data_IF_616641027530
#
_entry.id   IF_616641027530
#
_cell.length_a   1.000
_cell.length_b   1.000
_cell.length_c   1.000
_cell.angle_alpha   90.00
_cell.angle_beta   90.00
_cell.angle_gamma   90.00
#
_symmetry.space_group_name_H-M   'P 1'
#
loop_
_entity.id
_entity.type
_entity.pdbx_description
1 polymer ?
#
# COMPACT_ATOMS: atom_id res chain seq x y z
N UNK A 1 0.41 8.07 19.65
CA UNK A 1 1.88 8.53 19.54
C UNK A 1 1.62 10.09 18.76
N UNK A 2 2.34 11.00 19.20
CA UNK A 2 1.91 12.31 19.01
C UNK A 2 1.77 13.33 17.68
N UNK A 3 0.33 13.30 17.02
CA UNK A 3 0.66 14.24 16.06
C UNK A 3 0.98 15.43 16.13
N UNK A 4 1.68 15.86 16.65
CA UNK A 4 2.62 17.04 16.68
C UNK A 4 3.48 16.81 16.54
N UNK A 5 4.43 16.28 15.36
CA UNK A 5 5.48 16.47 14.74
C UNK A 5 5.22 17.70 13.67
N UNK A 6 5.23 18.98 14.71
CA UNK A 6 6.15 20.02 13.70
C UNK A 6 5.47 20.33 12.10
N UNK A 7 4.58 21.17 12.19
CA UNK A 7 4.03 21.60 10.60
C UNK A 7 3.66 20.95 9.33
N UNK A 8 4.26 19.51 9.58
CA UNK A 8 3.70 18.74 8.15
C UNK A 8 2.13 17.51 8.37
N UNK A 9 1.84 17.94 7.55
CA UNK A 9 0.64 16.92 7.34
C UNK A 9 0.54 15.78 6.48
N UNK A 10 0.53 14.87 6.77
CA UNK A 10 0.70 13.42 5.64
C UNK A 10 -0.72 13.21 5.57
N UNK A 11 -0.40 12.75 4.11
CA UNK A 11 -1.41 12.15 3.86
C UNK A 11 -1.65 11.14 2.95
N UNK A 12 -2.19 9.60 3.46
CA UNK A 12 -2.30 8.30 2.81
C UNK A 12 -3.15 8.44 2.05
N UNK A 13 -3.00 7.18 1.08
CA UNK A 13 -4.17 6.85 0.66
C UNK A 13 -5.46 6.46 1.06
N UNK A 14 -5.46 5.90 2.34
CA UNK A 14 -6.60 5.51 3.43
C UNK A 14 -7.09 7.19 4.03
N UNK A 15 -6.12 7.66 4.33
CA UNK A 15 -6.52 9.13 4.46
C UNK A 15 -7.75 10.08 3.26
N UNK A 16 -6.77 9.90 2.14
CA UNK A 16 -7.52 10.70 0.80
C UNK A 16 -9.08 9.67 0.88
N UNK A 17 -9.03 8.60 0.77
CA UNK A 17 -10.42 7.80 0.59
C UNK A 17 -11.32 8.15 1.85
N UNK A 18 -10.86 8.36 2.75
CA UNK A 18 -11.34 8.81 4.24
C UNK A 18 -12.46 9.93 4.03
N UNK A 19 -11.61 11.22 2.84
CA UNK A 19 -11.69 12.19 2.83
C UNK A 19 -13.32 11.94 1.62
N UNK A 20 -12.67 11.15 0.70
CA UNK A 20 -13.94 10.91 -0.60
C UNK A 20 -15.51 10.35 0.34
N UNK A 21 -15.33 9.62 1.12
CA UNK A 21 -16.71 8.95 1.81
C UNK A 21 -17.22 9.71 3.20
N UNK A 22 -16.27 10.28 3.56
CA UNK A 22 -16.86 11.77 4.37
C UNK A 22 -15.97 12.45 5.13
N UNK A 23 -15.89 13.69 4.25
CA UNK A 23 -14.96 15.04 4.94
C UNK A 23 -14.78 15.39 6.34
N UNK A 24 -16.23 15.13 6.91
CA UNK A 24 -16.28 15.40 8.35
C UNK A 24 -15.31 14.50 9.53
N UNK A 25 -15.51 13.24 8.97
CA UNK A 25 -14.46 12.22 9.20
C UNK A 25 -13.26 12.43 8.97
N UNK A 26 -12.83 12.81 7.78
CA UNK A 26 -11.35 13.17 7.30
C UNK A 26 -10.91 14.13 8.37
N UNK A 27 -11.52 15.83 8.42
CA UNK A 27 -11.51 16.89 9.30
C UNK A 27 -11.41 16.57 10.61
N UNK A 28 -12.24 15.40 11.59
CA UNK A 28 -11.88 15.09 12.74
C UNK A 28 -10.43 14.24 12.78
N UNK A 29 -10.21 13.50 12.09
CA UNK A 29 -9.42 12.70 11.74
C UNK A 29 -7.82 13.60 11.79
N UNK A 30 -7.98 14.15 10.94
CA UNK A 30 -6.44 15.38 10.80
C UNK A 30 -6.06 16.21 11.47
N UNK A 31 -7.56 17.00 11.81
CA UNK A 31 -7.08 17.55 13.23
C UNK A 31 -7.12 17.74 14.30
N UNK A 32 -8.03 16.64 14.81
CA UNK A 32 -8.49 16.47 16.28
C UNK A 32 -7.80 15.07 16.89
N UNK A 33 -7.38 14.13 15.63
CA UNK A 33 -6.70 12.87 15.99
C UNK A 33 -8.29 12.05 16.37
N UNK A 34 -9.19 12.31 15.60
CA UNK A 34 -10.58 11.61 16.50
C UNK A 34 -10.92 10.80 15.05
N UNK A 35 -10.47 9.36 15.55
CA UNK A 35 -10.84 8.10 14.22
C UNK A 35 -11.86 8.03 14.13
N UNK A 36 -12.65 7.21 12.99
CA UNK A 36 -13.96 6.04 12.98
C UNK A 36 -13.92 5.02 14.19
N UNK A 37 -14.67 4.10 14.41
CA UNK A 37 -14.38 2.88 14.97
C UNK A 37 -14.13 1.99 14.19
N UNK A 38 -13.04 1.30 14.08
CA UNK A 38 -12.93 0.22 13.34
C UNK A 38 -13.42 -0.71 13.68
N UNK A 39 -13.79 -1.92 12.56
CA UNK A 39 -14.62 -2.86 12.62
C UNK A 39 -13.27 -4.28 13.27
N UNK A 40 -13.64 -5.52 13.21
CA UNK A 40 -13.03 -6.39 13.41
C UNK A 40 -11.93 -6.49 12.15
N UNK A 41 -10.46 -6.49 12.37
CA UNK A 41 -10.21 -7.30 11.60
C UNK A 41 -9.71 -9.02 11.91
N UNK A 42 -9.84 -9.45 10.38
CA UNK A 42 -9.64 -11.13 10.70
C UNK A 42 -8.27 -11.11 10.77
N UNK A 43 -7.56 -12.28 11.84
CA UNK A 43 -6.69 -12.28 11.93
C UNK A 43 -5.98 -13.24 11.00
N UNK A 44 -6.69 -14.02 10.07
CA UNK A 44 -6.47 -14.70 8.22
C UNK A 44 -5.82 -13.57 7.48
N UNK A 45 -6.18 -12.65 7.44
CA UNK A 45 -5.87 -11.58 6.06
C UNK A 45 -4.37 -11.14 6.63
N UNK A 46 -4.42 -10.77 7.94
CA UNK A 46 -3.14 -10.52 8.63
C UNK A 46 -2.29 -11.37 8.41
N UNK A 47 -2.51 -12.75 9.12
CA UNK A 47 -1.38 -14.05 8.63
C UNK A 47 -1.18 -13.85 7.01
N UNK A 48 -2.18 -13.83 6.47
CA UNK A 48 -1.98 -14.27 4.69
C UNK A 48 -0.81 -12.85 4.32
N UNK A 49 -1.16 -11.56 4.71
CA UNK A 49 -0.10 -10.48 4.46
C UNK A 49 1.01 -11.11 4.70
N UNK A 50 1.63 -11.70 6.10
CA UNK A 50 2.70 -11.67 6.54
C UNK A 50 3.05 -12.64 5.61
N UNK A 51 2.84 -13.91 5.30
CA UNK A 51 3.37 -14.99 4.17
C UNK A 51 3.65 -14.18 2.88
N UNK A 52 2.90 -13.84 2.10
CA UNK A 52 2.57 -13.14 0.99
C UNK A 52 4.05 -12.15 0.81
N UNK A 53 4.34 -10.99 2.14
CA UNK A 53 5.32 -10.64 1.68
C UNK A 53 7.04 -11.10 2.06
N UNK A 54 6.91 -12.39 3.28
CA UNK A 54 7.83 -13.23 3.06
C UNK A 54 8.30 -13.85 1.30
N UNK A 55 6.89 -14.50 0.53
CA UNK A 55 7.18 -14.64 -0.11
C UNK A 55 7.42 -14.30 -1.21
N UNK A 56 7.23 -13.10 -1.87
CA UNK A 56 8.17 -11.90 -2.23
C UNK A 56 9.22 -11.03 -1.96
N UNK A 57 10.04 -11.40 -1.00
CA UNK A 57 10.80 -11.25 0.13
C UNK A 57 12.04 -12.91 -0.76
N UNK A 58 11.56 -13.69 -0.71
CA UNK A 58 12.53 -14.81 -1.12
C UNK A 58 12.69 -14.69 -2.98
N UNK A 59 11.53 -14.33 -3.47
CA UNK A 59 11.06 -14.24 -4.71
C UNK A 59 12.67 -13.04 -5.35
N UNK A 60 12.67 -11.74 -4.53
CA UNK A 60 13.84 -10.47 -4.46
C UNK A 60 14.88 -10.84 -3.91
N UNK A 61 15.22 -11.86 -3.30
CA UNK A 61 16.93 -12.52 -3.34
C UNK A 61 17.08 -13.19 -4.26
N UNK A 62 16.64 -13.82 -4.86
CA UNK A 62 17.11 -15.05 -5.36
C UNK A 62 16.92 -14.50 -7.17
N UNK A 63 16.20 -12.91 -7.12
CA UNK A 63 16.00 -12.29 -8.64
C UNK A 63 15.83 -12.86 -9.59
N UNK A 64 14.53 -13.45 -8.75
CA UNK A 64 13.50 -14.15 -10.03
C UNK A 64 11.97 -13.68 -9.07
N UNK A 65 11.06 -13.70 -10.41
CA UNK A 65 9.33 -13.40 -10.68
C UNK A 65 8.72 -14.65 -9.80
N UNK A 66 7.96 -14.45 -8.77
CA UNK A 66 7.24 -15.30 -8.62
C UNK A 66 6.23 -16.23 -9.80
N UNK A 67 5.79 -17.32 -9.93
CA UNK A 67 5.54 -18.09 -11.07
C UNK A 67 4.11 -17.17 -11.73
N UNK A 68 3.37 -17.00 -10.24
CA UNK A 68 2.29 -16.02 -10.61
C UNK A 68 2.65 -14.70 -11.87
N UNK A 69 3.33 -14.24 -11.08
CA UNK A 69 4.21 -13.09 -12.02
C UNK A 69 4.63 -13.41 -13.45
N UNK A 70 5.48 -14.03 -13.47
CA UNK A 70 6.57 -14.84 -14.49
C UNK A 70 5.09 -15.22 -15.67
N UNK A 71 4.41 -15.10 -15.67
CA UNK A 71 3.19 -15.79 -16.81
C UNK A 71 2.60 -14.61 -17.15
N UNK A 72 2.45 -13.54 -16.70
CA UNK A 72 1.24 -12.44 -16.94
C UNK A 72 2.67 -11.06 -17.26
N UNK A 73 3.41 -11.08 -16.70
CA UNK A 73 4.11 -9.65 -16.80
C UNK A 73 5.90 -10.09 -17.10
N UNK A 74 6.36 -9.35 -17.76
CA UNK A 74 7.98 -8.79 -17.91
C UNK A 74 8.20 -8.26 -16.79
N UNK A 75 9.43 -8.29 -16.22
CA UNK A 75 10.23 -7.34 -15.27
C UNK A 75 11.03 -8.38 -14.10
N UNK A 76 11.07 -7.47 -13.27
CA UNK A 76 11.96 -8.04 -12.02
C UNK A 76 11.48 -7.05 -10.39
N UNK A 77 11.10 -7.91 -9.35
CA UNK A 77 10.84 -7.37 -8.63
C UNK A 77 11.87 -5.88 -8.17
N UNK A 78 11.05 -4.78 -7.30
CA UNK A 78 12.82 -3.58 -7.06
C UNK A 78 13.16 -4.35 -5.89
N UNK A 79 14.51 -3.76 -6.34
CA UNK A 79 15.46 -4.57 -5.65
C UNK A 79 15.66 -3.68 -4.05
N UNK A 80 15.28 -2.63 -3.79
CA UNK A 80 15.27 -2.26 -2.35
C UNK A 80 13.51 -1.46 -2.11
N UNK A 81 12.85 -2.63 -1.72
CA UNK A 81 11.63 -2.16 -1.32
C UNK A 81 11.62 -1.54 -0.09
N UNK A 82 11.06 -0.31 -0.05
CA UNK A 82 11.14 0.87 1.35
C UNK A 82 9.92 0.59 2.17
N UNK A 83 10.12 0.70 3.52
CA UNK A 83 8.85 0.36 4.59
C UNK A 83 7.80 1.39 4.34
N UNK A 84 8.50 2.52 3.96
CA UNK A 84 7.24 3.94 3.49
C UNK A 84 8.01 4.54 2.54
N UNK A 85 7.32 5.33 1.68
CA UNK A 85 7.53 6.02 0.74
C UNK A 85 7.09 7.57 1.26
N UNK A 86 8.16 8.47 0.53
CA UNK A 86 7.44 9.95 0.65
C UNK A 86 7.63 10.98 -0.24
N UNK A 87 6.59 11.85 -0.45
CA UNK A 87 6.78 12.74 -1.45
C UNK A 87 6.31 14.21 -0.92
N UNK A 88 6.74 15.32 -0.77
CA UNK A 88 6.19 16.78 -0.94
C UNK A 88 5.29 16.98 -1.72
N UNK A 89 4.34 17.50 -1.63
CA UNK A 89 3.33 18.19 -2.43
C UNK A 89 3.42 19.65 -2.60
N UNK A 90 3.37 19.84 -1.39
CA UNK A 90 3.78 21.58 -0.85
C UNK A 90 3.88 22.18 0.65
N UNK A 91 4.14 23.02 1.00
CA UNK A 91 5.28 23.80 2.15
C UNK A 91 3.87 22.92 3.08
N UNK A 92 4.28 22.07 4.43
CA UNK A 92 3.91 21.43 5.13
C UNK A 92 1.97 20.35 4.97
N UNK A 93 3.05 19.81 3.23
CA UNK A 93 1.66 18.96 3.01
C UNK A 93 2.85 17.69 2.45
N UNK A 94 2.57 16.27 3.19
CA UNK A 94 3.33 15.36 2.78
C UNK A 94 2.44 14.12 2.03
N UNK A 95 2.51 13.27 1.33
CA UNK A 95 2.18 12.20 0.56
C UNK A 95 2.99 10.87 1.23
N UNK A 96 2.08 9.98 1.77
CA UNK A 96 2.88 9.33 2.86
C UNK A 96 2.59 7.90 2.13
N UNK A 97 2.97 6.69 1.62
CA UNK A 97 3.08 5.45 0.96
C UNK A 97 3.26 4.38 1.77
N UNK A 98 2.25 3.30 1.71
CA UNK A 98 3.48 1.96 2.01
C UNK A 98 3.20 1.13 1.33
N UNK A 99 4.09 0.58 0.27
CA UNK A 99 3.72 -0.67 -0.99
C UNK A 99 3.67 -1.87 -0.20
N UNK A 100 2.69 -2.78 -0.71
CA UNK A 100 3.12 -4.56 -0.30
C UNK A 100 4.01 -4.86 -1.25
N UNK A 101 4.14 -4.91 -2.70
CA UNK A 101 5.28 -5.20 -3.70
C UNK A 101 5.52 -3.89 -4.72
N UNK A 102 6.44 -4.08 -5.52
CA UNK A 102 6.63 -3.13 -6.96
C UNK A 102 7.82 -3.85 -8.12
N UNK A 103 6.95 -3.93 -9.09
CA UNK A 103 7.45 -4.73 -10.10
C UNK A 103 7.87 -3.74 -11.08
N UNK A 104 9.30 -3.49 -11.69
CA UNK A 104 10.19 -2.92 -12.64
C UNK A 104 10.54 -3.77 -13.65
N UNK A 105 9.88 -2.94 -14.93
CA UNK A 105 10.20 -3.55 -16.41
C UNK A 105 11.79 -2.94 -16.60
N UNK A 106 11.99 -3.06 -18.23
CA UNK A 106 12.98 -3.16 -18.84
C UNK A 106 12.84 -1.90 -18.39
N UNK A 107 12.02 -1.21 -18.99
CA UNK A 107 11.37 0.34 -19.84
C UNK A 107 12.10 1.32 -18.26
N UNK A 108 12.42 0.93 -17.17
CA UNK A 108 12.05 1.85 -15.67
C UNK A 108 10.56 2.35 -15.56
N UNK A 109 9.76 1.09 -16.02
CA UNK A 109 8.49 1.68 -15.60
C UNK A 109 7.97 0.88 -13.87
N UNK A 110 7.95 1.74 -13.18
CA UNK A 110 7.29 1.00 -12.04
C UNK A 110 6.26 0.44 -11.83
N UNK A 111 5.44 -0.68 -11.31
CA UNK A 111 4.63 -1.44 -11.25
C UNK A 111 4.00 -1.66 -9.72
N UNK A 112 3.07 -1.17 -8.54
CA UNK A 112 3.16 -0.95 -7.87
C UNK A 112 2.02 -2.49 -7.51
N UNK A 113 2.55 -3.16 -6.77
CA UNK A 113 2.09 -4.72 -6.87
C UNK A 113 0.99 -4.26 -5.23
N UNK A 114 -0.05 -4.47 -5.25
CA UNK A 114 -1.24 -4.26 -3.87
C UNK A 114 -1.97 -6.18 -3.68
N UNK A 115 -1.40 -6.59 -3.07
CA UNK A 115 -2.75 -8.02 -2.64
C UNK A 115 -3.52 -7.85 -1.77
N UNK A 116 -4.31 -8.07 -2.72
CA UNK A 116 -5.76 -8.18 -1.51
C UNK A 116 -6.21 -9.30 -1.42
N UNK A 117 -6.52 -9.86 0.11
CA UNK A 117 -7.23 -11.33 0.44
C UNK A 117 -8.58 -10.72 0.54
N UNK A 118 -10.02 -11.84 -0.36
CA UNK A 118 -11.25 -11.63 0.19
C UNK A 118 -11.33 -13.02 0.40
N UNK A 119 -12.64 -12.97 0.62
CA UNK A 119 -13.55 -14.53 1.22
C UNK A 119 -14.71 -14.62 0.02
N UNK A 120 -15.13 -13.62 -1.05
CA UNK A 120 -15.18 -13.64 -2.11
C UNK A 120 -14.73 -13.61 -3.34
N UNK A 121 -14.74 -14.56 -4.90
CA UNK A 121 -13.84 -14.43 -5.81
C UNK A 121 -13.89 -12.89 -6.17
N UNK A 122 -13.16 -12.36 -6.75
CA UNK A 122 -13.50 -10.45 -8.00
C UNK A 122 -14.32 -10.79 -8.75
N UNK A 123 -15.00 -10.20 -8.87
CA UNK A 123 -16.62 -9.78 -9.26
C UNK A 123 -15.69 -9.60 -10.75
N UNK A 124 -14.85 -8.65 -11.05
CA UNK A 124 -14.20 -8.15 -12.27
C UNK A 124 -12.86 -8.79 -12.40
N UNK A 125 -11.99 -9.35 -13.27
CA UNK A 125 -11.02 -9.56 -13.05
C UNK A 125 -10.20 -8.93 -14.42
N UNK A 126 -9.74 -8.21 -14.17
CA UNK A 126 -9.70 -7.53 -15.98
C UNK A 126 -8.42 -8.43 -16.38
N UNK A 127 -8.82 -8.68 -17.73
CA UNK A 127 -7.90 -9.71 -18.72
C UNK A 127 -6.34 -9.68 -18.33
N UNK A 128 -5.74 -10.56 -17.84
CA UNK A 128 -4.55 -10.46 -17.87
C UNK A 128 -4.05 -9.98 -19.31
#
# INVERSE_FOLDING_TARGET
>A
MKSEKMGKIYLSPATINLYRECPRCFYLHMKYDIKRPRGPMPSIATGLDSILKRYFEYYRAIKELPPELKKEMDGHLIEKLKPTYYRDIRPGYCLLGKLDDCLVTERQTYIPLDHKTRASAAEDIHPA
#
